data_IF_675993810370
#
_entry.id   IF_675993810370
#
_cell.length_a   1.000
_cell.length_b   1.000
_cell.length_c   1.000
_cell.angle_alpha   90.00
_cell.angle_beta   90.00
_cell.angle_gamma   90.00
#
_symmetry.space_group_name_H-M   'P 1'
#
loop_
_entity.id
_entity.type
_entity.pdbx_description
1 polymer ?
#
# COMPACT_ATOMS: atom_id res chain seq x y z
N UNK A 1 -40.16 -1.42 -24.68
CA UNK A 1 -39.02 -0.66 -23.09
C UNK A 1 -39.12 0.53 -23.50
N UNK A 2 -39.94 1.12 -22.72
CA UNK A 2 -40.21 2.49 -22.59
C UNK A 2 -38.71 3.25 -21.83
N UNK A 3 -38.59 4.47 -22.58
CA UNK A 3 -37.14 5.16 -22.02
C UNK A 3 -36.44 5.39 -20.48
N UNK A 4 -37.89 5.13 -19.99
CA UNK A 4 -37.74 5.55 -18.14
C UNK A 4 -37.34 3.97 -17.70
N UNK A 5 -37.37 2.85 -18.02
CA UNK A 5 -36.95 1.71 -17.61
C UNK A 5 -35.55 1.28 -18.24
N UNK A 6 -35.19 1.88 -19.26
CA UNK A 6 -33.33 1.95 -19.59
C UNK A 6 -32.90 2.94 -18.67
N UNK A 7 -33.51 4.29 -17.93
CA UNK A 7 -32.81 4.41 -17.49
C UNK A 7 -32.66 4.58 -15.93
N UNK A 8 -33.66 3.74 -15.32
CA UNK A 8 -33.30 2.77 -14.08
C UNK A 8 -32.48 1.40 -14.62
N UNK A 9 -32.73 1.13 -15.40
CA UNK A 9 -32.12 -0.47 -15.52
C UNK A 9 -30.46 -0.28 -16.09
N UNK A 10 -29.86 1.02 -16.57
CA UNK A 10 -28.83 1.86 -16.58
C UNK A 10 -28.22 2.29 -15.46
N UNK A 11 -29.11 2.58 -14.42
CA UNK A 11 -28.43 3.10 -13.08
C UNK A 11 -28.38 1.89 -12.01
N UNK A 12 -29.41 0.97 -12.23
CA UNK A 12 -28.69 -0.15 -11.30
C UNK A 12 -27.64 -1.09 -11.68
N UNK A 13 -27.82 -1.22 -13.42
CA UNK A 13 -26.23 -1.87 -13.58
C UNK A 13 -25.21 -1.18 -13.55
N UNK A 14 -25.00 0.30 -13.34
CA UNK A 14 -23.81 1.13 -12.87
C UNK A 14 -23.61 0.96 -11.30
N UNK A 15 -24.71 1.05 -10.57
CA UNK A 15 -24.85 0.36 -9.28
C UNK A 15 -23.86 -0.64 -8.84
N UNK A 16 -24.74 -1.57 -9.69
CA UNK A 16 -24.19 -2.93 -9.62
C UNK A 16 -22.58 -3.15 -10.45
N UNK A 17 -22.21 -2.41 -10.79
CA UNK A 17 -20.89 -2.06 -11.60
C UNK A 17 -19.93 -1.98 -10.82
N UNK A 18 -20.21 -0.41 -10.14
CA UNK A 18 -19.46 0.25 -9.06
C UNK A 18 -19.23 -0.55 -7.95
N UNK A 19 -19.99 -1.37 -7.45
CA UNK A 19 -20.09 -2.47 -6.76
C UNK A 19 -18.88 -3.19 -6.24
N UNK A 20 -18.63 -3.97 -7.72
CA UNK A 20 -17.63 -4.88 -8.16
C UNK A 20 -16.81 -4.31 -8.65
N UNK A 21 -16.48 -2.95 -8.75
CA UNK A 21 -15.09 -2.07 -9.59
C UNK A 21 -14.46 -1.63 -7.72
N UNK A 22 -13.58 -2.43 -7.08
CA UNK A 22 -12.10 -2.12 -7.15
C UNK A 22 -12.61 -2.56 -4.80
N UNK A 23 -12.47 -3.89 -4.60
CA UNK A 23 -12.04 -4.57 -3.28
C UNK A 23 -11.33 -4.20 -2.51
N UNK A 24 -10.96 -2.63 -1.89
CA UNK A 24 -10.47 -2.48 -1.03
C UNK A 24 -10.94 -3.52 0.13
N UNK A 25 -10.64 -4.84 0.24
CA UNK A 25 -10.58 -5.28 1.62
C UNK A 25 -8.81 -5.22 1.65
N UNK A 26 -8.59 -4.40 3.17
CA UNK A 26 -7.35 -4.94 3.33
C UNK A 26 -6.86 -5.98 3.50
N UNK A 27 -6.39 -7.00 2.65
CA UNK A 27 -6.04 -8.40 2.63
C UNK A 27 -5.27 -8.82 3.50
N UNK A 28 -5.05 -9.40 4.07
CA UNK A 28 -3.89 -10.25 5.02
C UNK A 28 -2.48 -10.59 4.46
N UNK A 29 -2.88 -10.51 3.01
CA UNK A 29 -1.74 -10.19 2.26
C UNK A 29 -1.18 -8.93 2.13
N UNK A 30 -1.35 -8.08 1.82
CA UNK A 30 -1.13 -6.41 1.94
C UNK A 30 -0.34 -6.56 3.58
N UNK A 31 -1.07 -6.94 4.33
CA UNK A 31 0.01 -6.57 5.57
C UNK A 31 1.34 -7.87 5.83
N UNK A 32 0.61 -9.01 5.08
CA UNK A 32 2.15 -9.62 4.82
C UNK A 32 3.28 -8.99 3.98
N UNK A 33 3.13 -8.21 2.97
CA UNK A 33 3.76 -7.54 2.20
C UNK A 33 4.02 -6.45 3.24
N UNK A 34 3.43 -5.75 4.24
CA UNK A 34 4.11 -4.47 4.89
C UNK A 34 5.04 -5.09 5.39
N UNK A 35 4.78 -6.06 6.23
CA UNK A 35 6.29 -6.75 7.06
C UNK A 35 7.37 -7.17 6.90
N UNK A 36 7.32 -7.67 5.05
CA UNK A 36 8.55 -8.55 4.70
C UNK A 36 8.81 -7.01 3.32
N UNK A 37 8.36 -6.31 3.05
CA UNK A 37 8.60 -4.81 2.15
C UNK A 37 7.77 -3.93 2.18
N UNK A 38 8.04 -3.02 3.48
CA UNK A 38 6.63 -2.03 3.82
C UNK A 38 6.69 -0.81 2.74
N UNK A 39 7.73 -0.69 1.93
CA UNK A 39 7.93 0.50 1.32
C UNK A 39 6.81 0.19 -0.28
N UNK A 40 6.66 -1.25 -0.62
CA UNK A 40 5.86 -2.06 -1.67
C UNK A 40 4.62 -2.02 -1.63
N UNK A 41 3.92 -2.54 0.19
CA UNK A 41 2.71 -1.99 0.61
C UNK A 41 2.21 -0.77 0.44
N UNK A 42 3.00 0.21 1.23
CA UNK A 42 2.28 1.34 1.21
C UNK A 42 2.66 2.24 0.15
N UNK A 43 2.97 1.75 -0.90
CA UNK A 43 3.16 2.29 -2.18
C UNK A 43 1.41 1.62 -3.24
N UNK A 44 1.59 0.41 -2.72
CA UNK A 44 0.02 -0.04 -3.61
C UNK A 44 -0.85 0.54 -2.86
N UNK A 45 -1.00 0.62 -1.64
CA UNK A 45 -2.45 0.72 -1.20
C UNK A 45 -2.48 2.52 -0.56
N UNK A 46 -1.65 3.16 -0.82
CA UNK A 46 -1.45 4.87 -0.61
C UNK A 46 -1.10 5.45 -1.48
N UNK A 47 -0.44 4.60 -2.20
CA UNK A 47 0.35 5.51 -3.70
C UNK A 47 1.42 6.34 -3.05
N UNK A 48 1.91 7.57 -3.67
CA UNK A 48 3.17 8.20 -3.14
C UNK A 48 2.52 9.41 -2.75
N UNK A 49 2.55 9.24 -1.62
CA UNK A 49 1.99 9.91 -0.36
C UNK A 49 3.05 10.10 0.85
N UNK A 50 2.58 10.55 1.41
CA UNK A 50 3.01 11.28 3.41
C UNK A 50 3.66 9.91 3.66
N UNK A 51 2.67 9.20 3.86
CA UNK A 51 2.95 7.66 4.60
C UNK A 51 4.65 6.66 3.67
N UNK A 52 4.52 7.11 2.69
CA UNK A 52 5.71 6.39 1.73
C UNK A 52 7.02 6.97 2.12
N UNK A 53 7.23 8.70 1.98
CA UNK A 53 8.06 9.48 3.09
C UNK A 53 8.65 8.69 4.40
N UNK A 54 6.73 8.86 5.26
CA UNK A 54 7.46 8.85 5.97
C UNK A 54 8.15 7.09 6.29
N UNK A 55 7.98 5.85 5.72
CA UNK A 55 8.42 4.86 5.54
C UNK A 55 10.25 4.86 5.04
N UNK A 56 9.82 5.74 3.70
CA UNK A 56 11.42 5.98 3.76
C UNK A 56 12.29 6.08 4.51
N UNK A 57 11.76 7.46 5.13
CA UNK A 57 12.49 7.61 6.16
C UNK A 57 12.92 7.18 7.48
N UNK A 58 12.29 6.35 7.83
CA UNK A 58 12.12 5.34 8.97
C UNK A 58 13.24 4.32 8.71
N UNK A 59 12.86 3.63 6.93
CA UNK A 59 13.92 2.75 6.93
C UNK A 59 15.58 3.63 6.93
N UNK A 60 15.44 4.49 6.38
CA UNK A 60 16.54 5.53 6.19
C UNK A 60 17.38 5.43 8.23
N UNK A 61 16.30 5.96 8.50
CA UNK A 61 16.75 5.98 9.80
C UNK A 61 17.28 5.04 10.97
N UNK A 62 16.41 3.62 10.69
CA UNK A 62 17.24 2.49 11.39
C UNK A 62 18.42 1.90 10.85
N UNK A 63 18.46 1.54 9.36
CA UNK A 63 19.10 1.14 8.31
C UNK A 63 20.71 1.49 8.40
N UNK A 64 20.90 3.32 8.63
CA UNK A 64 22.20 4.16 8.61
C UNK A 64 23.14 3.51 10.47
N UNK A 65 22.30 3.45 11.30
CA UNK A 65 22.67 3.01 12.15
C UNK A 65 23.32 1.62 12.28
N UNK A 66 22.29 0.87 11.73
CA UNK A 66 22.14 -0.66 11.98
C UNK A 66 24.04 -0.46 10.52
N UNK A 67 24.24 -0.29 9.41
CA UNK A 67 25.03 -0.50 9.24
C UNK A 67 26.25 0.09 9.50
N UNK A 68 26.45 1.27 9.73
CA UNK A 68 27.38 1.95 10.74
C UNK A 68 27.94 0.59 11.88
N UNK A 69 27.50 0.55 13.05
CA UNK A 69 27.14 -0.44 13.68
C UNK A 69 27.76 -1.70 13.33
N UNK A 70 27.28 -2.68 12.40
CA UNK A 70 27.74 -3.94 11.55
C UNK A 70 29.25 -3.45 11.09
N UNK A 71 29.50 -2.64 10.68
CA UNK A 71 30.98 -1.58 9.70
C UNK A 71 31.99 -2.01 11.44
N UNK A 72 31.46 -1.54 12.54
CA UNK A 72 32.57 -1.36 13.92
C UNK A 72 32.45 -2.38 14.28
N UNK A 73 31.41 -3.44 14.03
CA UNK A 73 31.79 -4.71 14.36
C UNK A 73 32.63 -5.87 13.47
N UNK A 74 32.58 -5.68 12.43
CA UNK A 74 33.24 -6.71 11.92
C UNK A 74 34.57 -5.62 11.27
N UNK A 75 34.91 -4.61 11.46
CA UNK A 75 36.14 -3.72 12.00
C UNK A 75 36.99 -3.80 13.00
N UNK A 76 36.30 -4.62 13.76
CA UNK A 76 36.44 -4.75 15.82
C UNK A 76 37.36 -3.28 15.91
N UNK A 77 36.47 -2.16 15.54
CA UNK A 77 36.74 -0.57 16.20
C UNK A 77 36.07 -0.76 17.53
N UNK A 78 34.89 -1.16 18.05
CA UNK A 78 34.09 -1.38 19.34
C UNK A 78 34.27 -2.87 20.21
#
# INVERSE_FOLDING_TARGET
>A
MTKAEKKELKKDLKEALKQDRGGSRTSIVEIILAILLPPLAVFLHDGIGTSFWINIILTLLFFLPGVIHALLVVTDSI
#
